data_IF_250470037399
#
_entry.id   IF_250470037399
#
_cell.length_a   1.000
_cell.length_b   1.000
_cell.length_c   1.000
_cell.angle_alpha   90.00
_cell.angle_beta   90.00
_cell.angle_gamma   90.00
#
_symmetry.space_group_name_H-M   'P 1'
#
loop_
_entity.id
_entity.type
_entity.pdbx_description
1 polymer ?
#
# COMPACT_ATOMS: atom_id res chain seq x y z
N UNK A 1 -57.22 30.44 -18.21
CA UNK A 1 -56.86 29.47 -16.42
C UNK A 1 -55.85 28.25 -16.90
N UNK A 2 -54.72 28.27 -16.81
CA UNK A 2 -53.45 27.65 -16.92
C UNK A 2 -54.00 26.42 -16.10
N UNK A 3 -53.26 25.34 -16.67
CA UNK A 3 -54.17 23.84 -16.20
C UNK A 3 -52.55 22.65 -15.18
N UNK A 4 -52.99 22.77 -14.11
CA UNK A 4 -52.01 22.71 -12.87
C UNK A 4 -51.25 21.45 -13.61
N UNK A 5 -51.75 20.27 -14.35
CA UNK A 5 -50.88 18.72 -14.96
C UNK A 5 -49.94 18.88 -15.63
N UNK A 6 -49.80 20.18 -16.35
CA UNK A 6 -48.28 20.15 -17.60
C UNK A 6 -47.34 20.59 -16.13
N UNK A 7 -47.52 21.18 -15.12
CA UNK A 7 -46.52 21.89 -14.26
C UNK A 7 -46.01 20.60 -13.20
N UNK A 8 -46.74 19.63 -13.39
CA UNK A 8 -46.36 18.50 -12.37
C UNK A 8 -45.44 17.41 -13.09
N UNK A 9 -45.92 16.95 -14.38
CA UNK A 9 -44.75 16.33 -14.86
C UNK A 9 -43.15 16.99 -15.75
N UNK A 10 -43.31 18.30 -16.06
CA UNK A 10 -42.36 19.00 -16.11
C UNK A 10 -40.85 18.69 -15.03
N UNK A 11 -41.83 18.86 -13.53
CA UNK A 11 -41.13 18.69 -12.34
C UNK A 11 -40.70 17.16 -12.07
N UNK A 12 -41.23 16.75 -12.70
CA UNK A 12 -40.75 15.37 -12.22
C UNK A 12 -40.10 14.96 -13.37
N UNK A 13 -39.93 15.35 -14.57
CA UNK A 13 -38.68 15.03 -15.45
C UNK A 13 -37.51 15.60 -15.73
N UNK A 14 -37.61 16.99 -15.24
CA UNK A 14 -36.16 17.77 -14.46
C UNK A 14 -35.62 16.91 -13.22
N UNK A 15 -36.75 16.79 -11.94
CA UNK A 15 -36.08 15.61 -11.77
C UNK A 15 -35.51 13.88 -11.40
N UNK A 16 -35.81 13.62 -12.62
CA UNK A 16 -35.52 12.46 -13.20
C UNK A 16 -34.11 12.88 -14.04
N UNK A 17 -33.86 14.09 -14.64
CA UNK A 17 -32.69 14.45 -15.68
C UNK A 17 -31.17 14.73 -14.46
N UNK A 18 -31.68 15.65 -13.24
CA UNK A 18 -30.84 15.87 -11.97
C UNK A 18 -30.78 14.63 -11.66
N UNK A 19 -31.01 13.34 -11.30
CA UNK A 19 -30.52 12.12 -11.09
C UNK A 19 -29.64 11.40 -12.22
N UNK A 20 -30.13 11.48 -12.85
CA UNK A 20 -29.12 10.70 -14.56
C UNK A 20 -27.69 11.54 -13.83
N UNK A 21 -27.62 12.95 -13.99
CA UNK A 21 -26.69 14.04 -13.97
C UNK A 21 -25.98 13.45 -13.12
N UNK A 22 -26.79 13.26 -11.57
CA UNK A 22 -25.99 13.07 -10.48
C UNK A 22 -25.15 11.56 -10.44
N UNK A 23 -25.88 10.51 -11.19
CA UNK A 23 -24.53 9.37 -11.60
C UNK A 23 -24.14 9.18 -12.47
N UNK A 24 -24.08 10.11 -13.77
CA UNK A 24 -23.16 10.59 -14.67
C UNK A 24 -21.85 10.95 -13.95
N UNK A 25 -22.36 12.01 -13.13
CA UNK A 25 -20.96 12.73 -12.67
C UNK A 25 -20.25 11.45 -11.39
N UNK A 26 -21.25 11.00 -10.39
CA UNK A 26 -20.65 9.76 -9.75
C UNK A 26 -19.50 8.74 -10.64
N UNK A 27 -19.95 8.41 -11.84
CA UNK A 27 -19.68 7.26 -12.42
C UNK A 27 -17.91 7.84 -12.88
N UNK A 28 -18.30 9.41 -13.74
CA UNK A 28 -16.97 9.88 -14.55
C UNK A 28 -15.90 10.17 -12.92
N UNK A 29 -16.31 10.37 -11.72
CA UNK A 29 -15.65 10.97 -10.51
C UNK A 29 -15.04 9.25 -10.36
N UNK A 30 -16.23 7.94 -9.91
CA UNK A 30 -15.14 6.54 -10.07
C UNK A 30 -14.02 6.02 -11.19
N UNK A 31 -14.41 6.43 -12.80
CA UNK A 31 -13.50 6.15 -13.60
C UNK A 31 -11.79 6.72 -13.56
N UNK A 32 -12.19 8.38 -12.92
CA UNK A 32 -11.01 8.98 -12.42
C UNK A 32 -10.33 8.24 -11.22
N UNK A 33 -11.06 8.07 -10.32
CA UNK A 33 -10.61 7.43 -9.38
C UNK A 33 -10.00 5.95 -9.66
N UNK A 34 -10.53 4.86 -10.66
CA UNK A 34 -9.81 3.98 -10.77
C UNK A 34 -8.71 4.01 -11.70
N UNK A 35 -8.71 5.09 -12.77
CA UNK A 35 -7.61 5.74 -13.41
C UNK A 35 -6.48 6.43 -12.58
N UNK A 36 -6.53 6.95 -11.50
CA UNK A 36 -5.37 7.46 -10.51
C UNK A 36 -5.04 6.35 -9.96
N UNK A 37 -5.75 5.24 -9.32
CA UNK A 37 -5.16 3.84 -8.70
C UNK A 37 -4.13 3.13 -10.02
N UNK A 38 -4.85 3.02 -11.08
CA UNK A 38 -3.76 2.07 -11.81
C UNK A 38 -3.04 2.85 -12.02
N UNK A 39 -2.79 3.73 -12.49
CA UNK A 39 -1.34 4.85 -13.00
C UNK A 39 -0.65 4.68 -11.94
N UNK A 40 -1.33 4.85 -10.62
CA UNK A 40 -0.34 4.98 -9.16
C UNK A 40 0.09 3.06 -9.40
N UNK A 41 -0.38 2.11 -9.15
CA UNK A 41 0.04 0.75 -9.12
C UNK A 41 0.50 0.58 -10.35
N UNK A 42 1.11 0.85 -11.63
CA UNK A 42 1.71 1.23 -12.66
C UNK A 42 3.19 1.36 -12.48
N UNK A 43 3.03 3.08 -11.65
CA UNK A 43 4.43 3.63 -11.31
C UNK A 43 4.72 2.56 -10.14
N UNK A 44 4.48 2.05 -9.17
CA UNK A 44 4.82 1.23 -8.13
C UNK A 44 5.45 0.13 -9.09
N UNK A 45 5.28 -0.51 -10.30
CA UNK A 45 4.93 -1.54 -10.33
C UNK A 45 6.47 -1.57 -11.29
N UNK A 46 6.90 0.14 -12.65
CA UNK A 46 7.99 0.35 -13.14
C UNK A 46 9.40 0.14 -12.25
N UNK A 47 8.93 1.21 -10.81
CA UNK A 47 9.88 1.35 -9.61
C UNK A 47 10.18 0.24 -9.17
N UNK A 48 9.56 -0.85 -9.11
CA UNK A 48 9.88 -1.99 -8.91
C UNK A 48 10.76 -2.87 -9.32
N UNK A 49 10.78 -2.97 -10.66
CA UNK A 49 11.76 -3.42 -11.57
C UNK A 49 12.94 -2.56 -11.30
N UNK A 50 13.24 -1.40 -11.01
CA UNK A 50 14.95 -1.29 -11.13
C UNK A 50 15.23 -1.24 -9.52
N UNK A 51 14.18 -2.19 -8.72
CA UNK A 51 15.80 -2.56 -7.61
C UNK A 51 15.80 -4.12 -7.79
N UNK A 52 17.29 -4.28 -7.34
CA UNK A 52 18.27 -5.37 -7.26
C UNK A 52 17.37 -6.81 -6.97
N UNK A 53 17.14 -7.44 -7.64
CA UNK A 53 16.68 -8.73 -6.79
C UNK A 53 16.73 -9.29 -5.53
N UNK A 54 18.13 -8.89 -5.13
CA UNK A 54 18.36 -9.36 -3.66
C UNK A 54 18.69 -7.44 -2.76
N UNK A 55 18.25 -7.69 -1.79
CA UNK A 55 18.25 -5.78 -1.29
C UNK A 55 18.93 -6.28 0.52
N UNK A 56 19.69 -5.51 0.41
CA UNK A 56 20.37 -5.24 2.08
C UNK A 56 19.54 -3.93 2.68
N UNK A 57 19.52 -4.71 3.79
CA UNK A 57 18.66 -3.55 4.98
C UNK A 57 19.65 -3.55 6.21
N UNK A 58 20.32 -2.14 6.52
CA UNK A 58 20.79 -2.11 7.88
C UNK A 58 19.66 -2.06 9.13
N UNK A 59 19.40 -2.78 10.09
CA UNK A 59 18.37 -2.57 10.96
C UNK A 59 18.81 -2.73 12.24
N UNK A 60 19.15 -1.07 12.87
CA UNK A 60 19.71 -0.74 14.04
C UNK A 60 21.29 -1.27 13.88
N UNK A 61 22.04 -0.94 13.00
CA UNK A 61 23.32 -1.64 12.91
C UNK A 61 23.44 -3.14 12.74
N UNK A 62 22.27 -3.85 12.50
CA UNK A 62 22.57 -5.56 11.91
C UNK A 62 22.51 -5.14 10.44
N UNK A 63 23.22 -6.12 8.86
CA UNK A 63 23.04 -6.39 8.02
C UNK A 63 22.33 -7.00 7.50
N UNK A 64 20.98 -7.31 6.97
CA UNK A 64 20.54 -8.14 6.90
C UNK A 64 20.55 -8.33 5.24
N UNK A 65 20.36 -9.30 4.37
CA UNK A 65 19.80 -9.24 2.90
C UNK A 65 18.92 -10.15 2.60
N UNK A 66 17.72 -10.14 1.76
CA UNK A 66 16.72 -10.64 1.33
C UNK A 66 16.51 -10.43 -0.12
N UNK A 67 15.70 -10.98 -0.64
CA UNK A 67 15.21 -11.34 -1.58
C UNK A 67 14.23 -9.97 -2.35
N UNK A 68 13.98 -9.06 -3.19
CA UNK A 68 12.60 -8.49 -3.20
C UNK A 68 11.66 -9.06 -2.86
N UNK A 69 11.36 -10.70 -3.77
CA UNK A 69 10.40 -11.10 -3.31
C UNK A 69 9.28 -11.03 -2.06
N UNK A 70 10.64 -11.48 -1.14
CA UNK A 70 10.25 -11.72 0.18
C UNK A 70 9.66 -10.31 1.03
N UNK A 71 10.13 -9.30 0.65
CA UNK A 71 9.67 -8.33 1.13
C UNK A 71 8.27 -7.28 0.61
N UNK A 72 8.12 -8.20 -0.45
CA UNK A 72 6.61 -7.97 -1.46
C UNK A 72 5.86 -9.15 -0.81
N UNK A 73 6.19 -9.97 0.02
CA UNK A 73 5.83 -11.19 0.28
C UNK A 73 3.69 -10.95 0.61
N UNK A 74 3.84 -9.94 1.57
CA UNK A 74 2.63 -9.46 2.01
C UNK A 74 2.49 -7.99 1.16
N UNK A 75 1.32 -8.10 0.41
CA UNK A 75 0.61 -6.98 0.21
C UNK A 75 0.14 -5.65 1.17
N UNK A 76 0.30 -4.60 1.10
CA UNK A 76 -0.39 -3.46 1.74
C UNK A 76 0.90 -3.73 2.95
N UNK A 77 1.70 -4.43 2.97
CA UNK A 77 2.79 -3.88 4.28
C UNK A 77 3.55 -3.23 4.32
N UNK A 78 4.67 -2.66 5.26
CA UNK A 78 5.45 -1.59 5.57
C UNK A 78 6.27 -1.84 3.99
N UNK A 79 6.81 -2.94 4.18
CA UNK A 79 7.65 -3.01 2.68
C UNK A 79 7.65 -2.62 1.37
N UNK A 80 6.06 -3.04 1.44
CA UNK A 80 5.33 -2.87 -0.28
C UNK A 80 5.02 -1.46 0.06
N UNK A 81 4.65 -0.57 0.44
CA UNK A 81 4.64 0.75 0.64
C UNK A 81 6.00 1.57 0.64
N UNK A 82 7.02 1.04 1.09
CA UNK A 82 8.26 1.68 1.15
C UNK A 82 8.92 1.05 -0.39
N UNK A 83 9.30 0.33 -0.57
CA UNK A 83 9.84 0.45 -2.03
C UNK A 83 8.87 0.64 -2.85
N UNK A 84 7.83 0.89 -3.25
CA UNK A 84 7.04 2.05 -3.78
C UNK A 84 7.38 3.15 -4.05
N UNK A 85 8.43 3.53 -2.76
CA UNK A 85 8.36 5.19 -2.71
C UNK A 85 9.41 5.49 -3.51
N UNK A 86 9.35 6.60 -3.99
CA UNK A 86 10.87 7.00 -4.73
C UNK A 86 11.74 7.70 -3.54
N UNK A 87 11.41 8.25 -2.12
CA UNK A 87 11.89 8.20 -0.92
C UNK A 87 12.84 7.39 -0.56
N UNK A 88 12.77 6.25 -0.81
CA UNK A 88 13.72 5.08 0.08
C UNK A 88 14.99 4.90 -0.90
N UNK A 89 15.68 5.58 -0.60
CA UNK A 89 16.95 5.66 -1.13
C UNK A 89 18.12 4.55 -0.38
N UNK A 90 18.72 4.09 -0.61
CA UNK A 90 20.39 3.13 0.21
C UNK A 90 20.99 4.20 0.77
N UNK A 91 21.78 3.89 1.47
CA UNK A 91 22.90 4.55 2.04
C UNK A 91 24.37 4.40 0.97
N UNK A 92 25.08 5.27 1.10
CA UNK A 92 26.59 5.57 0.59
C UNK A 92 27.10 3.73 0.42
N UNK A 93 26.85 2.54 1.13
CA UNK A 93 26.86 1.25 1.06
C UNK A 93 26.47 0.85 0.48
N UNK A 94 25.24 0.88 0.07
CA UNK A 94 23.82 0.27 -0.69
C UNK A 94 22.44 -0.26 0.05
N UNK A 95 22.62 -0.30 1.42
CA UNK A 95 21.76 -0.62 2.15
C UNK A 95 21.11 -0.05 2.54
N UNK A 96 19.70 -0.21 2.97
CA UNK A 96 18.75 0.51 3.55
C UNK A 96 18.25 0.73 4.84
N UNK A 97 18.61 1.44 5.41
CA UNK A 97 18.33 1.41 6.51
C UNK A 97 17.01 1.85 6.93
N UNK A 98 16.59 0.77 8.12
CA UNK A 98 15.14 0.86 9.17
C UNK A 98 15.76 0.73 10.73
N UNK A 99 15.20 1.69 11.43
CA UNK A 99 15.58 1.92 12.77
C UNK A 99 14.66 0.69 13.91
N UNK A 100 14.75 -0.23 13.58
CA UNK A 100 14.29 -1.39 13.88
C UNK A 100 15.00 -1.77 14.90
N UNK A 101 14.59 -2.93 15.73
CA UNK A 101 15.62 -3.64 16.62
C UNK A 101 15.66 -4.72 15.80
N UNK A 102 17.26 -4.87 15.82
CA UNK A 102 18.07 -5.85 14.59
C UNK A 102 18.07 -7.12 15.10
N UNK A 103 18.21 -7.87 16.56
CA UNK A 103 17.84 -9.18 16.64
C UNK A 103 17.10 -9.83 16.43
N UNK A 104 15.79 -9.50 17.11
CA UNK A 104 14.60 -9.73 16.76
C UNK A 104 14.05 -9.77 15.01
N UNK A 105 14.65 -9.08 14.01
CA UNK A 105 14.49 -8.91 12.68
C UNK A 105 14.31 -10.04 11.72
N UNK A 106 15.27 -11.34 12.14
CA UNK A 106 15.34 -12.22 11.63
C UNK A 106 14.11 -13.01 11.26
N UNK A 107 13.48 -13.18 12.84
CA UNK A 107 11.91 -13.58 12.25
C UNK A 107 10.93 -13.17 11.72
N UNK A 108 10.73 -11.39 11.73
CA UNK A 108 9.88 -10.92 10.66
C UNK A 108 9.91 -11.21 8.88
N UNK A 109 11.49 -11.51 8.65
CA UNK A 109 12.18 -12.07 7.47
C UNK A 109 11.39 -13.52 7.53
N UNK A 110 11.59 -14.25 8.18
CA UNK A 110 11.16 -15.58 8.51
C UNK A 110 9.36 -15.54 8.27
N UNK A 111 9.24 -14.96 8.87
CA UNK A 111 7.53 -14.72 8.34
C UNK A 111 7.43 -13.91 7.14
N UNK A 112 7.80 -13.34 6.91
CA UNK A 112 7.67 -13.21 5.43
C UNK A 112 7.68 -13.85 4.42
N UNK A 113 9.01 -15.04 4.33
CA UNK A 113 9.23 -16.21 3.47
C UNK A 113 8.13 -17.14 3.54
N UNK A 114 7.61 -17.67 4.81
CA UNK A 114 7.01 -18.91 5.39
C UNK A 114 5.58 -18.54 5.70
N UNK A 115 5.02 -17.60 5.83
CA UNK A 115 4.04 -16.95 6.36
C UNK A 115 3.66 -16.94 8.06
N UNK A 116 4.73 -17.64 8.72
CA UNK A 116 4.56 -18.26 10.04
C UNK A 116 5.08 -17.17 11.11
N UNK A 117 5.16 -16.53 11.96
CA UNK A 117 6.16 -15.67 13.06
C UNK A 117 6.33 -16.66 14.24
N UNK A 118 7.06 -17.01 14.30
CA UNK A 118 7.52 -17.68 16.07
C UNK A 118 8.07 -16.73 16.81
N UNK A 119 7.42 -16.83 17.79
CA UNK A 119 8.14 -16.11 19.24
C UNK A 119 8.42 -17.53 20.23
N UNK A 120 8.75 -18.05 19.80
CA UNK A 120 9.63 -19.62 20.55
C UNK A 120 11.10 -19.00 21.19
N UNK A 121 11.33 -19.22 22.51
CA UNK A 121 12.83 -18.61 23.06
C UNK A 121 12.88 -17.31 22.97
N UNK A 122 11.81 -16.33 22.93
CA UNK A 122 12.14 -14.99 23.13
C UNK A 122 11.51 -14.72 24.58
N UNK A 123 12.43 -13.82 24.99
CA UNK A 123 12.12 -13.70 26.78
C UNK A 123 10.89 -12.45 26.34
N UNK A 124 10.31 -12.02 27.57
CA UNK A 124 9.52 -10.91 27.35
C UNK A 124 9.55 -9.50 26.78
N UNK A 125 11.05 -9.12 27.08
CA UNK A 125 11.19 -7.82 26.11
C UNK A 125 11.05 -8.20 24.83
N UNK A 126 12.05 -8.84 24.04
CA UNK A 126 12.16 -9.22 22.80
C UNK A 126 10.82 -9.79 22.51
N UNK A 127 9.91 -10.45 23.11
CA UNK A 127 7.69 -10.55 22.39
C UNK A 127 7.43 -8.99 22.31
N UNK A 128 7.81 -8.28 23.55
CA UNK A 128 7.27 -6.33 22.70
C UNK A 128 7.72 -5.67 21.89
N UNK A 129 9.01 -6.08 21.98
CA UNK A 129 9.75 -5.62 20.70
C UNK A 129 9.25 -6.00 19.54
N UNK A 130 8.99 -7.48 19.30
CA UNK A 130 8.62 -7.58 18.23
C UNK A 130 7.07 -6.98 17.61
N UNK A 131 6.03 -6.68 19.03
CA UNK A 131 4.54 -6.32 18.92
C UNK A 131 4.82 -4.97 18.36
N UNK A 132 6.14 -4.09 18.92
CA UNK A 132 5.64 -2.96 18.98
C UNK A 132 6.53 -2.32 17.54
N UNK A 133 6.91 -3.12 16.46
CA UNK A 133 7.59 -3.09 15.37
C UNK A 133 6.95 -3.41 13.98
#
# INVERSE_FOLDING_TARGET
MASPLGTSFSVALDAVKGHMDALQSQMQAWEAHEARLAAFQAQIQKNMALYPTVIALDVGGMVYKTSKATLLAVEGSYFHALLASEHWTPDNGGSYYLDLHGPTFARVLDYLRTGTLSVDGLNPWECRQLQSS
#
